data_IF_106318342237
#
_entry.id   IF_106318342237
#
_cell.length_a   1.000
_cell.length_b   1.000
_cell.length_c   1.000
_cell.angle_alpha   90.00
_cell.angle_beta   90.00
_cell.angle_gamma   90.00
#
_symmetry.space_group_name_H-M   'P 1'
#
loop_
_entity.id
_entity.type
_entity.pdbx_description
1 polymer ?
#
# COMPACT_ATOMS: atom_id res chain seq x y z
N UNK A 1 -20.47 -0.46 -92.49
CA UNK A 1 -20.65 0.51 -91.53
C UNK A 1 -20.49 -0.87 -90.69
N UNK A 2 -19.26 -0.99 -89.79
CA UNK A 2 -19.24 -2.07 -88.78
C UNK A 2 -19.47 -1.56 -87.17
N UNK A 3 -20.79 -2.38 -86.75
CA UNK A 3 -21.06 -2.19 -85.05
C UNK A 3 -19.95 -2.67 -84.42
N UNK A 4 -19.26 -2.09 -83.50
CA UNK A 4 -18.46 -2.80 -82.37
C UNK A 4 -19.56 -2.59 -81.33
N UNK A 5 -19.31 -4.15 -80.68
CA UNK A 5 -19.85 -4.56 -79.36
C UNK A 5 -18.56 -4.49 -78.76
N UNK A 6 -19.30 -3.95 -77.44
CA UNK A 6 -18.37 -3.98 -76.02
C UNK A 6 -19.02 -4.52 -75.19
N UNK A 7 -18.31 -5.76 -74.91
CA UNK A 7 -18.66 -6.50 -73.58
C UNK A 7 -18.11 -6.26 -72.52
N UNK A 8 -18.72 -5.48 -71.70
CA UNK A 8 -18.29 -5.32 -70.22
C UNK A 8 -18.36 -6.78 -69.68
N UNK A 9 -17.34 -6.88 -69.00
CA UNK A 9 -17.17 -8.26 -68.19
C UNK A 9 -16.88 -7.63 -66.39
N UNK A 10 -18.33 -8.08 -65.67
CA UNK A 10 -18.22 -7.23 -64.62
C UNK A 10 -17.19 -8.62 -63.91
N UNK A 11 -16.12 -8.24 -63.17
CA UNK A 11 -15.52 -9.07 -62.12
C UNK A 11 -16.48 -8.52 -60.47
N UNK A 12 -17.05 -9.40 -60.31
CA UNK A 12 -17.87 -10.20 -58.91
C UNK A 12 -17.16 -10.26 -57.82
N UNK A 13 -16.63 -8.95 -57.39
CA UNK A 13 -14.89 -9.62 -56.16
C UNK A 13 -15.74 -10.34 -54.67
N UNK A 14 -15.36 -11.13 -54.73
CA UNK A 14 -16.40 -11.92 -53.68
C UNK A 14 -15.02 -11.41 -52.39
N UNK A 15 -15.24 -10.77 -51.63
CA UNK A 15 -14.21 -10.35 -50.47
C UNK A 15 -14.82 -11.24 -49.33
N UNK A 16 -13.96 -12.68 -49.20
CA UNK A 16 -14.31 -13.52 -48.05
C UNK A 16 -14.01 -11.97 -46.61
N UNK A 17 -14.12 -11.62 -46.01
CA UNK A 17 -14.32 -11.19 -45.02
C UNK A 17 -13.77 -12.12 -43.95
N UNK A 18 -12.67 -12.52 -43.07
CA UNK A 18 -11.99 -13.43 -42.55
C UNK A 18 -13.27 -13.52 -40.95
N UNK A 19 -13.88 -14.08 -40.67
CA UNK A 19 -14.74 -14.50 -39.69
C UNK A 19 -14.13 -14.09 -38.43
N UNK A 20 -13.80 -13.28 -37.66
CA UNK A 20 -13.48 -13.35 -36.32
C UNK A 20 -14.19 -14.19 -35.41
N UNK A 21 -13.63 -15.34 -35.26
CA UNK A 21 -14.12 -16.70 -34.60
C UNK A 21 -14.27 -16.02 -32.93
N UNK A 22 -14.90 -15.87 -32.61
CA UNK A 22 -15.65 -15.37 -31.25
C UNK A 22 -14.99 -15.48 -30.46
N UNK A 23 -13.82 -15.23 -29.94
CA UNK A 23 -12.90 -15.77 -28.70
C UNK A 23 -13.74 -16.77 -27.83
N UNK A 24 -14.24 -17.66 -27.35
CA UNK A 24 -14.36 -18.15 -26.24
C UNK A 24 -14.31 -17.65 -25.02
N UNK A 25 -15.20 -18.06 -24.02
CA UNK A 25 -15.46 -17.66 -22.91
C UNK A 25 -13.90 -17.68 -21.96
N UNK A 26 -13.78 -16.58 -20.90
CA UNK A 26 -12.77 -16.10 -20.07
C UNK A 26 -12.35 -16.97 -19.20
N UNK A 27 -12.74 -18.43 -19.72
CA UNK A 27 -12.80 -19.25 -18.07
C UNK A 27 -10.88 -20.10 -18.23
N UNK A 28 -10.43 -19.54 -19.19
CA UNK A 28 -8.65 -19.59 -19.40
C UNK A 28 -8.07 -19.06 -18.10
N UNK A 29 -8.42 -18.43 -17.28
CA UNK A 29 -7.21 -17.50 -16.54
C UNK A 29 -7.28 -19.04 -15.09
N UNK A 30 -8.52 -19.74 -14.65
CA UNK A 30 -8.15 -20.93 -13.94
C UNK A 30 -8.27 -21.87 -14.29
N UNK A 31 -7.41 -23.27 -14.17
CA UNK A 31 -7.56 -24.39 -14.73
C UNK A 31 -7.40 -25.18 -13.53
N UNK A 32 -8.52 -26.33 -13.44
CA UNK A 32 -8.74 -27.26 -12.23
C UNK A 32 -8.45 -28.59 -12.27
N UNK A 33 -7.85 -29.21 -11.49
CA UNK A 33 -7.77 -30.80 -11.55
C UNK A 33 -7.85 -31.43 -10.40
N UNK A 34 -8.25 -32.76 -10.49
CA UNK A 34 -9.22 -33.25 -9.27
C UNK A 34 -7.57 -34.41 -9.30
N UNK A 35 -7.30 -34.31 -7.23
CA UNK A 35 -6.37 -34.85 -6.70
C UNK A 35 -6.73 -35.80 -5.93
N UNK A 36 -5.77 -36.31 -5.55
CA UNK A 36 -6.20 -37.74 -4.88
C UNK A 36 -5.12 -37.00 -3.59
N UNK A 37 -5.57 -37.85 -2.44
CA UNK A 37 -4.48 -38.16 -1.05
C UNK A 37 -3.09 -37.92 -1.54
N UNK A 38 -2.13 -38.15 -1.21
CA UNK A 38 -0.75 -38.14 -1.37
C UNK A 38 -0.09 -36.87 -1.97
N UNK A 39 0.91 -37.22 -2.67
CA UNK A 39 1.68 -36.56 -3.11
C UNK A 39 1.39 -36.62 -4.83
N UNK A 40 1.46 -35.17 -4.98
CA UNK A 40 1.13 -34.80 -7.02
C UNK A 40 1.87 -33.69 -7.72
N UNK A 41 2.48 -34.00 -8.62
CA UNK A 41 3.62 -33.34 -9.22
C UNK A 41 2.26 -32.78 -10.43
N UNK A 42 2.66 -31.34 -10.66
CA UNK A 42 2.03 -30.71 -11.86
C UNK A 42 3.40 -30.06 -12.63
N UNK A 43 3.43 -29.73 -13.98
CA UNK A 43 4.27 -28.55 -14.20
C UNK A 43 3.46 -27.77 -14.52
N UNK A 44 4.36 -26.64 -14.43
CA UNK A 44 3.64 -25.46 -14.76
C UNK A 44 4.77 -24.49 -15.53
N UNK A 45 3.38 -23.42 -16.64
CA UNK A 45 4.33 -22.58 -17.84
C UNK A 45 3.78 -21.17 -17.19
N UNK A 46 2.57 -20.56 -17.35
CA UNK A 46 2.41 -19.72 -17.11
C UNK A 46 1.65 -19.43 -15.97
N UNK A 47 1.23 -20.24 -15.64
CA UNK A 47 0.58 -19.94 -13.71
C UNK A 47 1.25 -19.00 -12.87
N UNK A 48 0.61 -18.11 -12.31
CA UNK A 48 1.08 -17.23 -11.37
C UNK A 48 1.06 -18.28 -9.84
N UNK A 49 -0.15 -18.80 -9.33
CA UNK A 49 -0.22 -19.53 -8.31
C UNK A 49 -0.98 -20.74 -8.44
N UNK A 50 -1.09 -21.66 -7.81
CA UNK A 50 -1.71 -22.56 -7.52
C UNK A 50 -2.57 -22.97 -6.21
N UNK A 51 -3.48 -23.27 -5.98
CA UNK A 51 -4.05 -23.57 -4.35
C UNK A 51 -5.12 -25.05 -4.66
N UNK A 52 -4.88 -25.41 -3.28
CA UNK A 52 -5.75 -26.93 -2.83
C UNK A 52 -6.81 -26.84 -2.11
N UNK A 53 -8.25 -27.29 -2.96
CA UNK A 53 -9.48 -27.18 -2.25
C UNK A 53 -9.96 -28.47 -1.99
N UNK A 54 -10.86 -28.63 -0.92
CA UNK A 54 -11.97 -30.19 -0.76
C UNK A 54 -13.27 -29.65 -0.29
N UNK A 55 -14.55 -30.22 -0.91
CA UNK A 55 -15.94 -30.67 -0.69
C UNK A 55 -16.16 -30.96 1.25
N UNK A 56 -15.66 -31.67 1.49
CA UNK A 56 -15.98 -32.05 2.73
C UNK A 56 -14.07 -33.11 3.84
N UNK A 57 -14.38 -32.92 4.86
CA UNK A 57 -13.32 -33.70 5.72
C UNK A 57 -12.34 -32.80 6.29
N UNK A 58 -10.82 -33.37 6.41
CA UNK A 58 -10.51 -32.41 6.64
C UNK A 58 -8.96 -32.55 6.15
N UNK A 59 -7.81 -31.66 5.75
CA UNK A 59 -6.65 -31.69 5.07
C UNK A 59 -5.47 -30.87 6.07
N UNK A 60 -4.30 -31.49 5.45
CA UNK A 60 -2.86 -30.81 5.57
C UNK A 60 -2.51 -30.96 4.70
N UNK A 61 -1.77 -29.86 4.31
CA UNK A 61 -1.55 -29.40 2.61
C UNK A 61 0.06 -29.00 2.84
N UNK A 62 1.02 -29.58 2.23
CA UNK A 62 2.61 -29.42 2.22
C UNK A 62 3.14 -29.26 0.29
N UNK A 63 3.64 -28.70 -0.12
CA UNK A 63 3.93 -27.98 -1.10
C UNK A 63 5.34 -27.57 -0.95
N UNK A 64 6.48 -27.70 -2.50
CA UNK A 64 7.24 -27.39 -2.64
C UNK A 64 6.76 -27.07 -3.99
N UNK A 65 8.31 -26.11 -4.68
CA UNK A 65 8.59 -25.82 -5.87
C UNK A 65 9.74 -26.37 -6.31
N UNK A 66 9.86 -26.76 -7.95
CA UNK A 66 11.49 -27.24 -8.93
C UNK A 66 11.54 -26.01 -9.35
N UNK A 67 12.58 -25.47 -9.31
CA UNK A 67 13.45 -24.68 -9.96
C UNK A 67 14.65 -24.82 -10.07
N UNK A 68 15.53 -24.77 -11.75
CA UNK A 68 16.53 -25.03 -11.83
C UNK A 68 17.37 -26.04 -12.06
N UNK A 69 16.03 -27.44 -11.57
CA UNK A 69 16.77 -28.59 -11.79
C UNK A 69 16.67 -29.01 -10.18
N UNK A 70 16.47 -28.17 -9.09
CA UNK A 70 15.93 -28.83 -7.49
C UNK A 70 14.81 -28.50 -7.08
N UNK A 71 14.46 -29.00 -6.09
CA UNK A 71 13.10 -29.02 -5.24
C UNK A 71 13.82 -28.43 -3.89
N UNK A 72 12.78 -27.52 -4.08
CA UNK A 72 12.80 -26.76 -2.68
C UNK A 72 12.69 -27.53 -1.58
N UNK A 73 12.86 -27.11 -0.23
CA UNK A 73 11.93 -27.64 1.17
C UNK A 73 10.70 -28.15 0.74
N UNK A 74 10.17 -28.82 1.99
CA UNK A 74 8.33 -29.08 1.47
C UNK A 74 7.99 -27.87 2.68
N UNK A 75 7.07 -27.48 2.55
CA UNK A 75 6.21 -26.02 3.09
C UNK A 75 5.30 -26.21 3.35
N UNK A 76 4.93 -26.34 4.81
CA UNK A 76 2.82 -26.23 5.06
C UNK A 76 2.40 -25.39 4.65
N UNK A 77 1.17 -25.54 3.57
CA UNK A 77 0.21 -24.61 3.71
C UNK A 77 -0.76 -23.56 4.37
N UNK A 78 -0.81 -22.51 4.38
CA UNK A 78 -1.34 -22.20 5.43
C UNK A 78 -3.23 -22.35 4.94
N UNK A 79 -3.97 -22.65 6.04
CA UNK A 79 -5.26 -23.19 5.51
C UNK A 79 -5.89 -21.86 5.68
N UNK A 80 -6.98 -21.88 4.69
CA UNK A 80 -8.02 -20.72 4.84
C UNK A 80 -9.43 -21.35 5.12
N UNK A 81 -10.33 -21.28 6.12
CA UNK A 81 -11.18 -22.09 6.13
C UNK A 81 -12.43 -20.95 6.42
N UNK A 82 -12.39 -19.94 5.46
CA UNK A 82 -13.19 -18.51 5.63
C UNK A 82 -14.59 -18.61 5.92
N UNK A 83 -15.29 -17.45 6.07
CA UNK A 83 -16.62 -17.93 6.02
C UNK A 83 -17.36 -18.01 5.06
N UNK A 84 -16.73 -17.71 3.91
CA UNK A 84 -17.56 -17.94 2.30
C UNK A 84 -16.90 -19.08 1.56
N UNK A 85 -17.29 -19.47 0.95
CA UNK A 85 -16.90 -20.75 -0.43
C UNK A 85 -16.70 -22.05 0.44
N UNK A 86 -15.82 -22.35 -0.50
CA UNK A 86 -15.37 -23.92 0.29
C UNK A 86 -13.57 -23.86 0.98
N UNK A 87 -13.51 -24.84 1.77
CA UNK A 87 -12.19 -24.95 2.38
C UNK A 87 -11.17 -25.42 1.39
N UNK A 88 -9.46 -24.57 1.46
CA UNK A 88 -8.84 -24.85 0.66
C UNK A 88 -7.50 -24.38 1.47
N UNK A 89 -6.54 -24.25 0.73
CA UNK A 89 -5.05 -23.04 0.99
C UNK A 89 -5.64 -21.84 0.66
N UNK A 90 -4.11 -21.06 1.48
CA UNK A 90 -4.13 -19.62 0.64
C UNK A 90 -3.51 -19.99 -0.35
N UNK A 91 -3.29 -18.74 -1.30
CA UNK A 91 -2.91 -18.91 -2.58
C UNK A 91 -1.71 -19.03 -2.48
N UNK A 92 -0.89 -20.18 -3.50
CA UNK A 92 0.23 -20.97 -3.27
C UNK A 92 1.17 -20.03 -4.29
N UNK A 93 1.73 -19.20 -4.18
CA UNK A 93 2.26 -18.27 -5.53
C UNK A 93 3.46 -18.85 -5.87
N UNK A 94 3.84 -19.25 -7.01
CA UNK A 94 4.60 -19.73 -7.95
C UNK A 94 6.00 -18.65 -7.90
N UNK A 95 7.22 -19.23 -7.48
CA UNK A 95 8.61 -18.37 -7.41
C UNK A 95 8.84 -17.77 -9.04
N UNK A 96 10.13 -17.49 -9.21
CA UNK A 96 10.36 -17.27 -10.21
C UNK A 96 11.06 -18.05 -10.69
N UNK A 97 11.08 -18.47 -12.18
CA UNK A 97 11.86 -19.82 -12.70
C UNK A 97 10.97 -21.26 -12.11
N UNK A 98 10.26 -21.48 -11.53
CA UNK A 98 9.85 -22.77 -10.78
C UNK A 98 9.24 -23.13 -12.30
N UNK A 99 9.38 -24.66 -12.66
CA UNK A 99 8.47 -25.34 -13.85
C UNK A 99 8.23 -26.35 -13.30
N UNK A 100 7.70 -26.66 -11.94
CA UNK A 100 7.00 -27.98 -11.23
C UNK A 100 6.53 -27.56 -9.98
N UNK A 101 5.22 -27.56 -9.63
CA UNK A 101 5.07 -27.62 -8.07
C UNK A 101 4.70 -29.15 -7.55
N UNK A 102 5.20 -29.89 -6.29
CA UNK A 102 4.54 -30.63 -5.53
C UNK A 102 3.60 -30.50 -4.30
N UNK A 103 2.79 -31.28 -4.38
CA UNK A 103 1.43 -30.90 -3.41
C UNK A 103 1.39 -32.45 -3.03
N UNK A 104 1.27 -32.19 -1.48
CA UNK A 104 1.15 -33.58 -1.01
C UNK A 104 0.19 -33.10 -0.15
N UNK A 105 -1.15 -33.90 0.39
CA UNK A 105 -2.37 -33.53 0.67
C UNK A 105 -2.62 -35.10 1.66
N UNK A 106 -2.95 -34.56 2.76
CA UNK A 106 -3.17 -35.61 3.80
C UNK A 106 -4.39 -34.98 4.68
N UNK A 107 -4.80 -36.03 5.53
CA UNK A 107 -6.14 -36.41 6.33
C UNK A 107 -7.13 -37.12 5.83
N UNK A 108 -8.52 -36.51 6.18
CA UNK A 108 -9.97 -36.84 5.36
C UNK A 108 -10.59 -36.59 4.87
N UNK A 109 -9.80 -35.63 3.67
CA UNK A 109 -9.96 -34.60 2.69
C UNK A 109 -10.99 -35.56 1.63
N UNK A 110 -12.25 -35.12 1.27
CA UNK A 110 -12.97 -35.37 -0.10
C UNK A 110 -12.99 -34.82 -1.33
N UNK A 111 -13.40 -34.61 -2.29
CA UNK A 111 -13.44 -33.96 -3.55
C UNK A 111 -12.01 -33.15 -3.38
N UNK A 112 -10.96 -33.13 -3.40
CA UNK A 112 -9.85 -32.43 -3.53
C UNK A 112 -9.62 -31.94 -4.91
N UNK A 113 -9.49 -30.87 -5.17
CA UNK A 113 -8.84 -30.05 -6.51
C UNK A 113 -7.65 -29.38 -6.40
N UNK A 114 -6.66 -29.38 -7.36
CA UNK A 114 -6.05 -27.99 -7.68
C UNK A 114 -6.41 -27.16 -8.54
N UNK A 115 -6.54 -26.20 -8.19
CA UNK A 115 -6.42 -25.07 -8.87
C UNK A 115 -4.99 -24.44 -9.39
N UNK A 116 -4.61 -23.89 -10.82
CA UNK A 116 -3.80 -23.31 -11.36
C UNK A 116 -4.34 -22.37 -12.41
N UNK A 117 -3.80 -20.96 -11.57
CA UNK A 117 -4.47 -19.51 -11.68
C UNK A 117 -2.99 -19.02 -12.99
N UNK A 118 -3.57 -18.68 -13.68
CA UNK A 118 -2.79 -17.91 -14.59
C UNK A 118 -2.96 -16.33 -14.83
N UNK A 119 -1.86 -15.60 -15.59
CA UNK A 119 -2.38 -14.02 -15.34
C UNK A 119 -3.16 -13.47 -16.51
N UNK A 120 -3.51 -13.94 -17.18
CA UNK A 120 -4.55 -13.53 -18.29
C UNK A 120 -4.20 -12.61 -19.19
N UNK A 121 -2.69 -12.52 -19.63
CA UNK A 121 -2.42 -11.49 -20.16
C UNK A 121 -2.30 -11.78 -22.07
N UNK A 122 -3.69 -12.92 -22.61
CA UNK A 122 -3.60 -12.71 -23.40
C UNK A 122 -4.33 -12.03 -24.44
N UNK A 123 -5.28 -11.19 -23.07
CA UNK A 123 -6.06 -10.91 -23.89
C UNK A 123 -6.43 -8.90 -23.61
N UNK A 124 -5.32 -8.31 -22.63
CA UNK A 124 -5.06 -6.45 -22.19
C UNK A 124 -4.90 -6.05 -23.60
N UNK A 125 -5.52 -6.44 -24.87
CA UNK A 125 -4.25 -5.84 -25.98
C UNK A 125 -5.60 -4.51 -26.05
N UNK A 126 -6.29 -4.17 -25.36
CA UNK A 126 -7.68 -3.22 -26.17
C UNK A 126 -8.25 -2.53 -24.84
N UNK A 127 -7.72 -2.65 -23.87
CA UNK A 127 -8.70 -1.93 -22.50
C UNK A 127 -8.14 -1.36 -21.60
N UNK A 128 -6.84 -0.49 -21.95
CA UNK A 128 -5.86 0.86 -21.30
C UNK A 128 -6.32 2.15 -22.05
N UNK A 129 -7.50 2.19 -22.37
CA UNK A 129 -8.16 3.56 -22.99
C UNK A 129 -9.32 4.12 -22.10
N UNK A 130 -9.52 3.92 -20.73
CA UNK A 130 -10.23 4.94 -19.92
C UNK A 130 -10.21 4.74 -18.48
N UNK A 131 -8.78 5.49 -18.47
CA UNK A 131 -8.40 6.44 -17.38
C UNK A 131 -10.02 7.28 -17.11
N UNK A 132 -10.51 6.55 -16.40
CA UNK A 132 -11.51 7.38 -15.37
C UNK A 132 -10.85 7.83 -13.99
N UNK A 133 -10.90 9.55 -14.42
CA UNK A 133 -10.39 10.32 -13.21
C UNK A 133 -10.27 9.14 -12.14
N UNK A 134 -9.12 8.87 -11.13
CA UNK A 134 -9.01 8.37 -9.94
C UNK A 134 -9.92 9.02 -8.91
N UNK A 135 -10.99 8.77 -8.27
CA UNK A 135 -11.22 9.54 -7.46
C UNK A 135 -10.44 10.28 -6.05
N UNK A 136 -9.82 11.25 -5.99
CA UNK A 136 -9.03 11.90 -4.93
C UNK A 136 -10.15 11.90 -3.95
N UNK A 137 -9.81 11.20 -2.54
CA UNK A 137 -10.17 11.69 -1.78
C UNK A 137 -8.90 12.03 -0.36
N UNK A 138 -9.14 13.34 0.41
CA UNK A 138 -8.59 14.03 1.32
C UNK A 138 -7.55 13.06 1.81
N UNK A 139 -7.84 12.08 2.59
CA UNK A 139 -6.93 11.37 3.31
C UNK A 139 -6.25 10.23 2.56
N UNK A 140 -7.17 9.48 1.95
CA UNK A 140 -6.89 8.49 1.33
C UNK A 140 -5.83 8.83 -0.49
N UNK A 141 -5.97 9.94 -0.56
CA UNK A 141 -5.16 10.60 -1.88
C UNK A 141 -6.26 9.79 -3.49
N UNK A 142 -5.37 9.45 -4.37
CA UNK A 142 -5.67 8.81 -5.54
C UNK A 142 -5.59 7.13 -4.92
N UNK A 143 -7.09 6.35 -5.34
CA UNK A 143 -7.37 5.34 -5.41
C UNK A 143 -7.64 4.83 -6.95
N UNK A 144 -6.64 3.94 -7.08
CA UNK A 144 -6.67 2.71 -8.48
C UNK A 144 -7.86 1.98 -8.93
N UNK A 145 -9.02 2.11 -8.91
CA UNK A 145 -10.48 1.61 -9.27
C UNK A 145 -10.47 0.19 -9.58
N UNK A 146 -11.96 -0.54 -9.69
CA UNK A 146 -11.77 -1.78 -10.09
C UNK A 146 -11.07 -1.91 -11.43
N UNK A 147 -11.53 -1.08 -12.00
CA UNK A 147 -11.42 -0.91 -13.99
C UNK A 147 -10.12 -0.72 -14.01
N UNK A 148 -9.22 -0.37 -13.19
CA UNK A 148 -7.89 -0.34 -13.46
C UNK A 148 -7.29 -1.45 -13.28
N UNK A 149 -7.18 -2.23 -12.42
CA UNK A 149 -6.76 -3.60 -12.78
C UNK A 149 -7.29 -4.71 -13.44
N UNK A 150 -8.46 -4.31 -13.90
CA UNK A 150 -9.22 -4.66 -14.88
C UNK A 150 -10.20 -6.26 -14.30
N UNK A 151 -11.14 -5.48 -13.04
CA UNK A 151 -12.17 -6.83 -12.99
C UNK A 151 -12.60 -6.85 -13.77
N UNK A 152 -13.01 -8.29 -13.51
CA UNK A 152 -14.14 -8.83 -14.24
C UNK A 152 -15.45 -8.56 -13.58
N UNK A 153 -16.30 -7.87 -13.69
CA UNK A 153 -17.48 -7.83 -12.63
C UNK A 153 -18.56 -8.58 -12.59
N UNK A 154 -18.74 -9.45 -13.95
CA UNK A 154 -19.55 -10.52 -13.98
C UNK A 154 -19.09 -11.80 -13.33
N UNK A 155 -17.85 -11.57 -12.33
CA UNK A 155 -17.46 -12.77 -11.45
C UNK A 155 -18.18 -12.55 -9.87
N UNK A 156 -18.19 -11.44 -9.77
CA UNK A 156 -19.13 -11.07 -8.41
C UNK A 156 -20.16 -11.95 -8.28
N UNK A 157 -20.09 -12.66 -7.47
CA UNK A 157 -21.31 -13.88 -7.18
C UNK A 157 -23.15 -13.14 -6.24
N UNK A 158 -22.47 -12.16 -5.66
CA UNK A 158 -23.82 -11.24 -4.62
C UNK A 158 -23.25 -10.23 -4.52
N UNK A 159 -24.49 -9.84 -4.30
CA UNK A 159 -24.01 -8.04 -3.83
C UNK A 159 -23.65 -8.34 -2.84
N UNK A 160 -22.85 -6.82 -2.48
CA UNK A 160 -22.18 -6.53 -1.26
C UNK A 160 -22.94 -6.38 -0.09
N UNK A 161 -22.51 -6.77 1.05
CA UNK A 161 -22.92 -6.34 2.11
C UNK A 161 -22.35 -5.53 3.10
N UNK A 162 -22.94 -5.21 4.42
CA UNK A 162 -22.26 -3.97 4.69
C UNK A 162 -22.93 -4.20 6.23
N UNK A 163 -21.92 -3.86 6.87
CA UNK A 163 -22.01 -3.85 8.98
C UNK A 163 -22.61 -2.38 8.83
N UNK A 164 -23.01 -1.85 10.19
CA UNK A 164 -23.82 -1.00 10.65
C UNK A 164 -22.01 0.65 10.03
N UNK A 165 -20.88 0.35 10.39
CA UNK A 165 -19.78 0.89 10.86
C UNK A 165 -18.43 0.60 10.66
N UNK A 166 -17.50 0.59 10.13
CA UNK A 166 -16.34 -0.02 10.56
C UNK A 166 -15.60 0.70 11.63
N UNK A 167 -14.95 -0.32 12.46
CA UNK A 167 -14.75 -0.09 14.27
C UNK A 167 -12.80 -0.33 14.01
N UNK A 168 -12.42 -1.12 12.80
CA UNK A 168 -11.41 -1.87 12.99
C UNK A 168 -10.40 -1.72 11.38
N UNK A 169 -9.29 -1.94 11.60
CA UNK A 169 -8.62 -2.24 10.05
C UNK A 169 -7.92 -3.64 10.30
N UNK A 170 -7.73 -4.50 9.41
CA UNK A 170 -7.04 -5.36 9.70
C UNK A 170 -5.69 -5.33 8.19
N UNK A 171 -4.78 -5.13 9.04
CA UNK A 171 -3.59 -5.73 7.58
C UNK A 171 -3.17 -6.93 7.90
N UNK A 172 -3.00 -7.36 6.27
CA UNK A 172 -2.56 -8.62 5.92
C UNK A 172 -1.40 -8.14 4.84
N UNK A 173 -0.88 -9.47 4.23
CA UNK A 173 0.14 -9.07 3.06
C UNK A 173 -0.70 -10.52 2.07
N UNK A 174 -0.40 -10.43 0.86
CA UNK A 174 -1.22 -11.23 -0.28
C UNK A 174 0.24 -12.51 -0.57
N UNK A 175 0.87 -12.41 0.11
CA UNK A 175 2.13 -13.83 0.37
C UNK A 175 2.73 -14.07 -1.46
N UNK A 176 2.35 -12.82 -2.39
CA UNK A 176 3.04 -13.09 -3.88
C UNK A 176 4.34 -12.72 -3.73
N UNK A 177 5.02 -13.14 -4.50
CA UNK A 177 6.61 -12.82 -5.39
C UNK A 177 7.04 -11.39 -4.66
N UNK A 178 7.79 -11.00 -4.07
CA UNK A 178 8.34 -9.73 -4.20
C UNK A 178 9.17 -9.21 -5.39
N UNK A 179 9.79 -8.05 -5.52
CA UNK A 179 10.61 -7.67 -6.98
C UNK A 179 9.60 -7.51 -7.84
N UNK A 180 8.16 -7.07 -8.14
CA UNK A 180 7.04 -6.96 -9.34
C UNK A 180 7.39 -5.38 -9.80
N UNK A 181 7.15 -5.13 -11.06
CA UNK A 181 7.70 -4.04 -11.44
C UNK A 181 5.67 -3.26 -10.86
N UNK A 182 5.58 -2.12 -11.26
CA UNK A 182 4.68 -1.57 -11.30
C UNK A 182 3.01 -1.29 -12.13
N UNK A 183 3.72 -2.26 -13.56
CA UNK A 183 3.22 -3.06 -14.41
C UNK A 183 2.44 -4.42 -14.46
N UNK A 184 3.25 -5.19 -13.60
CA UNK A 184 2.50 -6.68 -13.24
C UNK A 184 1.43 -6.34 -11.92
N UNK A 185 1.14 -4.98 -11.06
CA UNK A 185 0.35 -5.15 -10.04
C UNK A 185 -1.03 -5.35 -10.34
N UNK A 186 -1.42 -4.83 -11.62
CA UNK A 186 -3.20 -5.67 -12.47
C UNK A 186 -2.96 -6.77 -12.23
N UNK A 187 -2.04 -7.48 -12.58
CA UNK A 187 -2.32 -8.83 -12.86
C UNK A 187 -1.76 -9.61 -11.43
N UNK A 188 -1.44 -8.97 -10.33
CA UNK A 188 -1.11 -10.04 -9.23
C UNK A 188 -2.76 -10.41 -8.85
N UNK A 189 -3.80 -8.52 -8.78
CA UNK A 189 -4.68 -8.57 -8.07
C UNK A 189 -5.84 -9.32 -9.25
N UNK A 190 -5.64 -9.42 -10.41
CA UNK A 190 -6.63 -10.38 -10.92
C UNK A 190 -6.03 -11.71 -11.05
N UNK A 191 -5.20 -12.52 -10.29
CA UNK A 191 -4.94 -13.49 -9.77
C UNK A 191 -5.41 -13.90 -8.55
N UNK A 192 -4.97 -13.50 -7.89
CA UNK A 192 -5.82 -12.99 -5.95
C UNK A 192 -7.42 -13.51 -6.62
N UNK A 193 -8.24 -12.39 -7.28
CA UNK A 193 -9.28 -12.18 -7.31
C UNK A 193 -9.74 -13.89 -8.69
N UNK A 194 -9.64 -13.85 -9.07
CA UNK A 194 -9.75 -15.70 -9.92
C UNK A 194 -9.38 -16.43 -8.85
N UNK A 195 -8.69 -16.61 -7.91
CA UNK A 195 -8.74 -17.53 -6.92
C UNK A 195 -9.91 -17.48 -6.08
N UNK A 196 -9.73 -16.48 -5.58
CA UNK A 196 -11.40 -16.26 -4.65
C UNK A 196 -12.36 -16.57 -4.85
N UNK A 197 -12.60 -16.08 -5.98
CA UNK A 197 -13.71 -16.43 -6.52
C UNK A 197 -14.26 -17.55 -7.36
N UNK A 198 -13.21 -17.48 -8.73
CA UNK A 198 -13.58 -18.76 -8.85
C UNK A 198 -13.14 -20.24 -8.48
N UNK A 199 -11.81 -20.52 -7.83
CA UNK A 199 -11.11 -21.04 -6.52
C UNK A 199 -12.12 -21.89 -5.79
N UNK A 200 -12.22 -20.60 -4.90
CA UNK A 200 -12.86 -20.68 -3.47
C UNK A 200 -14.19 -20.75 -3.18
N UNK A 201 -14.90 -20.07 -4.36
CA UNK A 201 -16.23 -19.50 -4.52
C UNK A 201 -16.61 -18.54 -3.47
N UNK A 202 -15.80 -17.65 -3.09
CA UNK A 202 -16.03 -16.58 -2.29
C UNK A 202 -16.77 -15.34 -3.61
N UNK A 203 -17.54 -14.95 -2.50
CA UNK A 203 -18.52 -13.40 -3.46
C UNK A 203 -17.69 -12.92 -4.31
N UNK A 204 -16.55 -12.29 -3.98
CA UNK A 204 -16.02 -11.33 -4.89
C UNK A 204 -14.07 -11.59 -4.16
N UNK A 205 -13.37 -10.49 -4.54
CA UNK A 205 -11.59 -10.06 -3.88
C UNK A 205 -12.51 -10.31 -2.52
N UNK A 206 -11.00 -11.22 -1.56
CA UNK A 206 -11.37 -11.10 -0.03
C UNK A 206 -11.13 -9.55 0.51
N UNK A 207 -10.06 -8.71 0.12
CA UNK A 207 -9.57 -7.49 0.44
C UNK A 207 -10.55 -6.66 0.26
N UNK A 208 -10.91 -5.22 1.54
CA UNK A 208 -11.33 -4.37 0.98
C UNK A 208 -10.55 -3.17 0.35
N UNK A 209 -8.88 -3.02 0.44
CA UNK A 209 -8.36 -2.06 -0.39
C UNK A 209 -6.75 -2.93 -0.33
N UNK A 210 -6.13 -2.86 -1.21
CA UNK A 210 -4.10 -3.55 -1.67
C UNK A 210 -3.79 -2.30 -1.75
N UNK A 211 -2.53 -2.65 -1.42
CA UNK A 211 -1.09 -1.60 -1.15
C UNK A 211 -0.38 -2.18 -1.99
N UNK A 212 0.47 -1.47 -3.04
CA UNK A 212 1.45 -1.90 -3.78
C UNK A 212 3.08 -1.16 -3.22
N UNK A 213 3.91 -1.80 -3.49
CA UNK A 213 5.67 -1.23 -2.80
C UNK A 213 5.93 0.13 -3.39
N UNK A 214 4.92 -0.12 -4.22
CA UNK A 214 4.95 1.74 -4.91
C UNK A 214 4.35 2.63 -4.24
N UNK A 215 3.40 2.19 -3.29
CA UNK A 215 2.49 3.45 -2.30
C UNK A 215 1.49 3.74 -3.17
N UNK A 216 1.04 2.90 -4.12
CA UNK A 216 -0.69 3.00 -4.65
C UNK A 216 -1.30 2.27 -3.68
N UNK A 217 -2.97 2.59 -3.72
CA UNK A 217 -3.86 2.03 -3.18
C UNK A 217 -5.13 1.69 -4.10
N UNK A 218 -5.26 0.65 -4.30
CA UNK A 218 -6.26 -0.09 -5.05
C UNK A 218 -7.78 -0.74 -4.36
N UNK A 219 -8.70 -0.02 -5.27
CA UNK A 219 -9.95 -1.03 -4.45
C UNK A 219 -10.32 -2.48 -5.07
N UNK A 220 -10.19 -2.84 -3.96
CA UNK A 220 -10.13 -4.96 -4.03
C UNK A 220 -11.56 -5.34 -3.89
N UNK A 221 -12.70 -5.36 -2.94
CA UNK A 221 -13.49 -5.69 -2.94
C UNK A 221 -14.45 -4.48 -3.37
N UNK A 222 -15.89 -5.12 -4.38
CA UNK A 222 -16.78 -4.23 -4.55
C UNK A 222 -17.72 -4.01 -3.63
N UNK A 223 -18.23 -2.73 -3.47
CA UNK A 223 -19.16 -2.54 -2.04
C UNK A 223 -18.96 -0.36 -2.05
N UNK A 224 -17.70 0.14 -2.66
CA UNK A 224 -17.75 1.29 -2.44
C UNK A 224 -17.28 1.84 -1.10
N UNK A 225 -16.08 2.79 -1.28
CA UNK A 225 -14.96 2.97 -0.30
C UNK A 225 -15.75 3.75 1.18
N UNK A 226 -16.85 4.47 0.55
CA UNK A 226 -17.44 5.26 1.86
C UNK A 226 -18.68 4.45 2.55
N UNK A 227 -18.22 2.97 2.52
CA UNK A 227 -19.42 1.94 2.67
C UNK A 227 -18.66 1.35 3.72
N UNK A 228 -19.07 0.62 5.00
CA UNK A 228 -18.53 -0.46 5.57
C UNK A 228 -18.77 -2.01 4.95
N UNK A 229 -18.24 -1.70 3.59
CA UNK A 229 -18.60 -3.12 2.97
C UNK A 229 -17.78 -4.55 3.76
N UNK A 230 -18.50 -5.21 4.41
CA UNK A 230 -17.95 -6.61 4.90
C UNK A 230 -16.99 -7.42 4.29
N UNK A 231 -15.83 -7.75 4.63
CA UNK A 231 -14.84 -8.22 3.14
C UNK A 231 -14.84 -10.01 3.69
N UNK A 232 -13.82 -10.41 3.08
CA UNK A 232 -13.52 -12.21 3.03
C UNK A 232 -12.02 -11.99 3.55
N UNK A 233 -11.81 -11.33 4.76
CA UNK A 233 -10.38 -11.56 4.84
C UNK A 233 -9.47 -11.91 6.12
N UNK A 234 -10.53 -12.02 7.15
CA UNK A 234 -10.32 -12.61 8.26
C UNK A 234 -11.73 -13.05 9.12
N UNK A 235 -11.28 -14.35 9.00
CA UNK A 235 -12.57 -15.43 9.52
C UNK A 235 -13.35 -15.13 10.97
N UNK A 236 -14.32 -15.21 10.97
CA UNK A 236 -14.76 -14.86 12.17
C UNK A 236 -14.86 -13.52 12.48
N UNK A 237 -13.79 -12.39 12.28
CA UNK A 237 -13.82 -11.30 12.09
C UNK A 237 -13.90 -9.89 11.55
N UNK A 238 -14.76 -10.41 10.26
CA UNK A 238 -14.65 -9.75 8.65
C UNK A 238 -15.96 -8.77 8.99
N UNK A 239 -16.93 -8.59 9.81
CA UNK A 239 -18.21 -7.93 10.42
C UNK A 239 -17.21 -6.58 11.13
N UNK A 240 -17.28 -5.28 10.35
CA UNK A 240 -17.28 -4.23 11.10
C UNK A 240 -15.41 -4.10 10.96
N UNK A 241 -14.58 -4.25 10.20
CA UNK A 241 -13.42 -4.33 9.87
C UNK A 241 -13.22 -4.14 8.75
N UNK A 242 -12.54 -3.15 8.76
CA UNK A 242 -11.76 -3.04 6.77
C UNK A 242 -10.32 -3.83 7.04
N UNK A 243 -10.53 -4.83 5.41
CA UNK A 243 -9.28 -5.45 5.18
C UNK A 243 -8.36 -4.73 4.33
N UNK A 244 -6.86 -4.63 4.93
CA UNK A 244 -6.08 -3.97 3.74
C UNK A 244 -4.78 -4.83 3.58
N UNK A 245 -4.71 -5.42 2.59
CA UNK A 245 -3.72 -6.13 1.95
C UNK A 245 -2.38 -5.27 1.29
N UNK A 246 -1.26 -5.80 1.77
CA UNK A 246 0.26 -5.38 1.00
C UNK A 246 0.66 -6.63 0.01
N UNK A 247 0.61 -5.84 -0.93
CA UNK A 247 1.02 -7.08 -2.41
C UNK A 247 2.51 -6.69 -1.78
N UNK A 248 2.67 -8.42 -1.86
CA UNK A 248 3.78 -9.22 -1.54
C UNK A 248 4.34 -9.90 -0.45
N UNK A 249 4.94 -10.82 -0.33
CA UNK A 249 5.23 -11.80 0.86
C UNK A 249 6.11 -10.86 1.61
N UNK A 250 5.29 -10.29 2.97
CA UNK A 250 6.04 -9.87 3.77
C UNK A 250 6.91 -10.92 5.30
N UNK A 251 6.74 -12.33 4.81
CA UNK A 251 7.50 -12.61 5.78
C UNK A 251 8.92 -12.69 5.86
N UNK A 252 9.11 -12.68 4.54
CA UNK A 252 10.64 -12.34 3.79
C UNK A 252 10.83 -10.97 3.52
N UNK A 253 10.07 -10.12 3.64
CA UNK A 253 10.64 -8.40 3.41
C UNK A 253 10.37 -7.78 4.33
N UNK A 254 10.40 -6.10 4.20
CA UNK A 254 9.50 -5.21 4.45
C UNK A 254 9.28 -4.50 3.38
N UNK A 255 7.84 -3.55 4.22
CA UNK A 255 7.07 -3.03 3.45
C UNK A 255 8.05 -1.68 2.95
N UNK A 256 8.45 -1.07 1.67
CA UNK A 256 8.53 -0.22 1.39
C UNK A 256 8.65 1.35 2.49
N UNK A 257 8.84 2.38 2.20
CA UNK A 257 8.65 3.40 2.95
C UNK A 257 7.23 4.11 2.05
N UNK A 258 7.25 4.01 0.67
CA UNK A 258 5.99 4.63 0.16
C UNK A 258 4.93 3.65 0.38
N UNK A 259 5.14 2.33 0.60
CA UNK A 259 3.68 1.09 1.29
C UNK A 259 3.24 1.39 2.34
N UNK A 260 4.00 1.81 3.17
CA UNK A 260 4.12 2.08 4.83
C UNK A 260 3.44 3.16 4.97
N UNK A 261 3.62 4.54 4.28
CA UNK A 261 2.66 5.51 4.20
C UNK A 261 1.44 5.56 3.35
N UNK A 262 0.97 4.69 2.58
CA UNK A 262 0.32 4.56 1.77
C UNK A 262 -1.02 3.34 2.48
N UNK A 263 -0.46 2.35 3.69
CA UNK A 263 -1.11 1.59 4.36
C UNK A 263 -1.35 3.05 5.37
N UNK A 264 -1.11 3.80 6.23
CA UNK A 264 -1.12 4.76 6.84
C UNK A 264 -2.34 5.75 6.32
N UNK A 265 -2.41 5.83 5.50
CA UNK A 265 -3.10 6.79 4.78
C UNK A 265 -4.69 6.01 4.86
N UNK A 266 -4.47 4.45 4.61
CA UNK A 266 -5.90 3.83 4.50
C UNK A 266 -6.21 3.59 5.76
N UNK A 267 -5.10 3.77 6.87
CA UNK A 267 -6.17 3.41 8.59
C UNK A 267 -6.59 4.69 8.58
N UNK A 268 -6.06 6.34 8.16
CA UNK A 268 -5.99 7.25 8.63
C UNK A 268 -7.87 7.65 7.83
N UNK A 269 -8.03 7.26 7.05
CA UNK A 269 -9.01 7.13 5.86
C UNK A 269 -10.19 6.65 6.76
N UNK A 270 -9.93 5.09 7.24
CA UNK A 270 -10.62 4.56 7.76
C UNK A 270 -11.22 5.10 9.53
N UNK A 271 -10.26 5.52 9.67
CA UNK A 271 -10.21 6.20 11.20
C UNK A 271 -11.19 7.54 10.72
N UNK A 272 -10.75 8.31 9.95
CA UNK A 272 -11.47 9.46 9.51
C UNK A 272 -13.16 9.75 9.10
N UNK A 273 -13.35 8.34 8.53
CA UNK A 273 -14.17 8.13 8.25
C UNK A 273 -15.82 7.65 9.14
N UNK A 274 -15.02 6.66 10.19
CA UNK A 274 -16.09 5.55 10.74
C UNK A 274 -15.53 6.48 12.05
N UNK A 275 -15.21 7.87 12.58
CA UNK A 275 -14.58 8.64 13.79
C UNK A 275 -13.93 7.79 14.61
N UNK A 276 -13.18 6.90 14.58
CA UNK A 276 -12.04 6.32 15.78
C UNK A 276 -10.73 6.79 15.82
N UNK A 277 -10.32 6.36 16.84
CA UNK A 277 -8.56 6.75 16.99
C UNK A 277 -7.56 4.96 16.68
N UNK A 278 -6.92 5.41 16.10
CA UNK A 278 -6.24 4.34 15.64
C UNK A 278 -5.24 3.52 16.30
N UNK A 279 -4.92 3.96 17.55
CA UNK A 279 -4.37 3.95 18.51
C UNK A 279 -4.51 3.17 19.78
N UNK A 280 -6.33 3.48 19.98
CA UNK A 280 -6.82 2.77 20.65
C UNK A 280 -6.95 1.40 20.36
N UNK A 281 -7.64 0.65 21.43
CA UNK A 281 -8.09 -0.76 21.04
C UNK A 281 -10.09 -0.58 21.11
N UNK A 282 -10.44 -1.90 20.58
CA UNK A 282 -11.71 -2.12 20.21
C UNK A 282 -12.00 -3.80 21.16
N UNK A 283 -13.21 -3.62 21.37
CA UNK A 283 -13.80 -5.13 21.89
C UNK A 283 -14.59 -5.75 20.70
N UNK A 284 -13.98 -6.74 20.11
CA UNK A 284 -14.85 -7.82 18.74
C UNK A 284 -15.10 -9.24 19.49
N UNK A 285 -16.03 -9.41 18.86
CA UNK A 285 -17.29 -10.38 19.33
C UNK A 285 -17.09 -11.63 18.21
N UNK A 286 -15.77 -12.56 18.15
CA UNK A 286 -15.47 -13.70 17.00
C UNK A 286 -17.05 -14.30 16.52
N UNK A 287 -17.39 -14.45 15.25
CA UNK A 287 -18.11 -15.61 14.58
C UNK A 287 -17.60 -17.12 14.48
N UNK A 288 -16.13 -17.14 15.18
CA UNK A 288 -15.86 -17.95 14.91
C UNK A 288 -14.43 -18.23 13.93
N UNK A 289 -13.52 -18.30 14.42
CA UNK A 289 -12.35 -18.13 13.88
C UNK A 289 -11.22 -19.47 14.57
N UNK A 290 -10.13 -19.91 13.71
CA UNK A 290 -8.95 -20.73 13.92
C UNK A 290 -8.37 -20.63 15.55
N UNK A 291 -8.64 -19.57 15.90
CA UNK A 291 -8.07 -18.66 16.94
C UNK A 291 -8.86 -18.54 18.46
N UNK A 292 -10.29 -18.15 18.01
CA UNK A 292 -11.11 -17.88 19.13
C UNK A 292 -12.31 -18.60 18.19
N UNK A 293 -13.30 -19.58 19.38
CA UNK A 293 -14.82 -19.83 18.99
C UNK A 293 -16.00 -18.72 18.72
N UNK A 294 -16.87 -19.34 18.14
CA UNK A 294 -17.85 -17.92 17.92
C UNK A 294 -18.20 -17.46 19.22
N UNK A 295 -18.79 -16.43 19.49
CA UNK A 295 -19.16 -15.76 20.44
C UNK A 295 -17.88 -15.02 21.94
N UNK A 296 -16.96 -15.57 21.32
CA UNK A 296 -15.73 -15.17 22.22
C UNK A 296 -15.54 -13.82 22.06
N UNK A 297 -15.37 -13.00 22.54
CA UNK A 297 -15.35 -11.12 23.16
C UNK A 297 -13.63 -11.22 23.19
N UNK A 298 -13.24 -10.75 22.16
CA UNK A 298 -11.16 -10.13 22.36
C UNK A 298 -11.30 -8.77 22.03
N UNK A 299 -10.45 -8.23 23.21
CA UNK A 299 -10.10 -7.25 23.24
C UNK A 299 -9.04 -7.14 21.89
N UNK A 300 -8.53 -6.03 21.05
CA UNK A 300 -7.54 -5.98 20.15
C UNK A 300 -7.33 -4.57 19.81
N UNK A 301 -6.15 -4.25 19.20
CA UNK A 301 -5.93 -2.79 18.82
C UNK A 301 -6.95 -2.52 17.72
N UNK A 302 -7.64 -1.15 17.23
CA UNK A 302 -8.22 -0.98 16.36
C UNK A 302 -7.58 -1.11 14.81
N UNK A 303 -6.48 -1.26 14.76
CA UNK A 303 -5.12 -1.74 13.68
C UNK A 303 -4.53 -2.65 14.19
N UNK A 304 -4.92 -3.97 13.52
CA UNK A 304 -4.04 -5.43 14.07
C UNK A 304 -4.21 -6.59 12.77
N UNK A 305 -3.39 -7.14 13.05
CA UNK A 305 -2.78 -7.83 11.69
C UNK A 305 -3.58 -9.17 12.16
N UNK A 306 -3.67 -10.04 10.84
CA UNK A 306 -4.56 -11.14 10.69
C UNK A 306 -3.61 -12.17 11.59
N UNK A 307 -3.19 -12.48 11.73
CA UNK A 307 -2.31 -13.08 12.93
C UNK A 307 -2.80 -13.75 14.47
N UNK A 308 -3.21 -12.03 14.64
CA UNK A 308 -4.46 -11.92 15.65
C UNK A 308 -5.33 -12.60 16.17
N UNK A 309 -6.00 -12.37 14.96
CA UNK A 309 -7.56 -13.48 14.28
C UNK A 309 -7.45 -14.54 13.80
N UNK A 310 -6.18 -15.14 12.78
CA UNK A 310 -6.37 -16.19 12.54
C UNK A 310 -5.09 -17.29 12.94
N UNK A 311 -4.50 -18.43 12.68
CA UNK A 311 -3.38 -19.16 12.82
C UNK A 311 -2.56 -18.86 11.04
N UNK A 312 -2.14 -17.84 11.45
CA UNK A 312 -1.07 -17.97 9.84
C UNK A 312 -0.12 -16.86 10.23
N UNK A 313 0.78 -16.62 9.64
CA UNK A 313 2.41 -15.72 9.20
C UNK A 313 1.88 -14.69 9.04
N UNK A 314 0.71 -14.29 8.42
CA UNK A 314 0.00 -13.05 8.05
C UNK A 314 -0.14 -11.88 8.99
N UNK A 315 0.30 -10.99 8.78
CA UNK A 315 0.65 -10.47 7.96
C UNK A 315 2.46 -10.16 7.87
N UNK A 316 2.92 -10.66 8.35
CA UNK A 316 4.25 -11.36 8.20
C UNK A 316 5.79 -10.12 8.85
N UNK A 317 6.03 -9.52 8.63
CA UNK A 317 7.02 -8.36 9.31
C UNK A 317 5.93 -7.07 9.51
N UNK A 318 5.11 -7.09 8.95
CA UNK A 318 4.24 -6.10 9.04
C UNK A 318 3.51 -6.00 10.86
N UNK A 319 3.71 -7.13 11.27
CA UNK A 319 2.93 -7.37 13.07
C UNK A 319 3.46 -6.58 13.26
N UNK A 320 5.05 -5.91 13.59
CA UNK A 320 5.94 -5.71 13.77
C UNK A 320 5.88 -4.08 13.83
N UNK A 321 5.26 -3.45 12.70
CA UNK A 321 5.29 -2.29 12.46
C UNK A 321 4.47 -1.77 12.54
N UNK A 322 3.02 -2.98 13.03
CA UNK A 322 1.83 -2.04 13.45
C UNK A 322 1.96 -0.90 14.71
N UNK A 323 2.55 -0.88 15.39
CA UNK A 323 2.54 0.52 16.36
C UNK A 323 3.22 1.30 15.64
N UNK A 324 4.47 2.06 15.05
CA UNK A 324 4.26 2.81 13.72
C UNK A 324 2.44 2.88 13.13
N UNK A 325 2.09 2.25 12.29
CA UNK A 325 1.68 2.42 11.52
C UNK A 325 0.10 3.06 12.18
N UNK A 326 0.40 2.57 13.25
CA UNK A 326 -1.20 3.40 13.82
C UNK A 326 -0.40 4.30 14.38
N UNK A 327 0.25 5.01 14.74
CA UNK A 327 0.96 6.65 14.86
C UNK A 327 0.82 7.56 13.54
N UNK A 328 1.36 6.39 12.18
CA UNK A 328 1.31 7.55 11.00
C UNK A 328 -0.12 7.11 10.66
N UNK A 329 -1.45 6.47 10.91
CA UNK A 329 -2.38 6.56 10.49
C UNK A 329 -3.11 7.45 10.99
N UNK A 330 -2.50 8.00 12.68
CA UNK A 330 -3.39 9.10 13.45
C UNK A 330 -2.91 10.31 12.58
N UNK A 331 -1.54 10.21 12.51
CA UNK A 331 -1.17 11.86 11.50
C UNK A 331 -1.90 11.89 10.14
N UNK A 332 -1.78 11.06 9.92
CA UNK A 332 -2.33 10.91 8.07
C UNK A 332 -4.24 11.14 8.11
N UNK A 333 -4.86 11.27 9.06
CA UNK A 333 -6.10 11.89 9.18
C UNK A 333 -5.91 13.11 9.91
N UNK A 334 -5.03 13.85 10.37
CA UNK A 334 -4.96 15.13 10.38
C UNK A 334 -4.19 16.31 9.03
N UNK A 335 -4.92 17.20 9.48
CA UNK A 335 -3.93 18.32 8.03
C UNK A 335 -2.54 18.16 8.51
N UNK A 336 -2.06 18.22 7.04
CA UNK A 336 -0.22 18.84 7.37
C UNK A 336 0.16 19.69 8.06
N UNK A 337 0.97 19.90 9.13
CA UNK A 337 1.46 20.84 9.46
C UNK A 337 1.58 22.22 8.40
N UNK A 338 1.81 23.54 9.32
CA UNK A 338 1.91 24.44 7.98
C UNK A 338 2.97 25.28 8.79
N UNK A 339 3.78 26.54 8.17
CA UNK A 339 4.15 27.53 9.03
C UNK A 339 3.30 28.57 8.93
N UNK A 340 2.43 28.53 9.83
CA UNK A 340 1.58 29.73 9.89
C UNK A 340 2.11 31.22 10.43
N UNK A 341 3.28 31.60 10.63
CA UNK A 341 4.05 32.37 10.63
C UNK A 341 5.26 32.34 11.31
N UNK A 342 6.35 33.04 10.43
CA UNK A 342 7.51 33.07 10.51
C UNK A 342 7.97 35.04 10.59
N UNK A 343 8.86 35.32 11.71
CA UNK A 343 9.11 36.56 12.00
C UNK A 343 10.59 37.03 12.40
N UNK A 344 11.15 37.41 11.40
CA UNK A 344 12.77 37.60 12.15
C UNK A 344 12.49 39.36 12.97
N UNK A 345 13.69 39.24 13.68
CA UNK A 345 14.33 40.80 14.13
C UNK A 345 15.03 40.74 14.05
N UNK A 346 15.69 41.85 14.89
CA UNK A 346 17.44 42.44 15.04
C UNK A 346 17.65 42.31 13.62
N UNK A 347 17.32 42.64 12.88
CA UNK A 347 17.51 42.84 11.42
C UNK A 347 17.64 44.46 11.07
N UNK A 348 18.36 45.17 10.14
CA UNK A 348 19.93 44.99 9.59
C UNK A 348 20.01 44.73 10.97
N UNK A 349 21.30 43.45 11.41
CA UNK A 349 22.36 42.99 12.39
C UNK A 349 22.99 44.07 12.54
N UNK A 350 23.87 44.26 13.33
CA UNK A 350 24.91 44.71 14.09
C UNK A 350 25.51 44.31 15.27
N UNK A 351 27.03 43.35 15.06
CA UNK A 351 27.08 42.75 16.20
C UNK A 351 27.46 43.51 17.23
N UNK A 352 26.77 43.19 18.69
CA UNK A 352 26.40 42.07 19.11
C UNK A 352 24.96 41.93 19.36
N UNK A 353 24.08 42.33 18.43
CA UNK A 353 22.72 42.46 18.31
C UNK A 353 22.26 41.67 17.76
N UNK A 354 21.44 40.70 18.30
CA UNK A 354 20.83 38.61 18.00
C UNK A 354 19.81 39.46 17.38
N UNK A 355 19.78 38.50 15.85
CA UNK A 355 18.72 38.25 14.96
C UNK A 355 18.42 36.87 15.33
N UNK A 356 16.69 37.29 15.59
CA UNK A 356 16.21 36.05 15.82
C UNK A 356 14.69 35.76 14.96
N UNK A 357 14.98 34.58 14.93
CA UNK A 357 13.96 33.98 13.84
C UNK A 357 12.71 33.49 15.22
N UNK A 358 11.63 33.92 15.02
CA UNK A 358 10.90 33.36 15.32
C UNK A 358 9.30 32.95 14.74
N UNK A 359 8.94 31.57 15.25
CA UNK A 359 7.81 31.13 14.00
C UNK A 359 6.97 29.97 14.93
N UNK A 360 5.45 30.24 14.45
CA UNK A 360 4.62 29.38 15.03
C UNK A 360 4.17 28.65 13.70
N UNK A 361 3.79 26.90 14.30
CA UNK A 361 3.35 26.52 13.34
C UNK A 361 2.19 25.83 13.51
N UNK A 362 0.66 25.41 12.70
CA UNK A 362 -0.50 25.18 12.99
C UNK A 362 -0.63 23.45 13.78
N UNK A 363 0.34 22.71 13.77
CA UNK A 363 0.48 21.71 14.42
C UNK A 363 1.98 21.55 14.90
N UNK A 364 2.01 20.33 15.70
CA UNK A 364 3.46 19.45 16.08
C UNK A 364 4.11 19.06 15.20
N UNK A 365 5.38 19.55 14.96
CA UNK A 365 6.19 18.77 13.77
C UNK A 365 7.84 18.99 14.19
N UNK A 366 8.55 17.78 13.89
CA UNK A 366 10.06 18.24 13.75
C UNK A 366 10.05 19.50 12.74
N UNK A 367 11.17 20.49 13.14
CA UNK A 367 11.55 21.52 12.61
C UNK A 367 12.96 21.84 12.74
N UNK A 368 13.20 22.59 11.38
CA UNK A 368 15.00 23.08 11.81
C UNK A 368 14.94 24.61 11.01
N UNK A 369 15.58 24.74 11.73
CA UNK A 369 15.81 26.26 10.83
C UNK A 369 17.52 26.47 11.22
N UNK A 370 17.93 27.31 9.53
CA UNK A 370 19.58 27.48 9.23
C UNK A 370 19.63 28.79 9.06
N UNK A 371 20.39 29.56 9.56
CA UNK A 371 20.89 31.02 8.83
C UNK A 371 22.24 31.02 8.04
N UNK A 372 22.34 31.14 6.59
CA UNK A 372 23.54 31.12 5.75
C UNK A 372 24.24 32.48 5.36
N UNK A 373 25.54 32.61 5.30
CA UNK A 373 25.82 33.76 4.72
C UNK A 373 25.51 34.33 3.07
N UNK A 374 26.25 34.85 2.30
CA UNK A 374 25.45 34.82 1.37
C UNK A 374 26.96 33.86 0.47
N UNK A 375 27.69 33.42 0.64
CA UNK A 375 28.22 31.65 0.10
C UNK A 375 27.78 30.52 0.22
N UNK A 376 26.53 30.65 1.34
CA UNK A 376 26.11 29.54 1.78
C UNK A 376 26.54 28.77 2.78
N UNK A 377 27.54 29.32 3.17
CA UNK A 377 28.17 28.99 4.63
C UNK A 377 26.88 28.69 5.86
N UNK A 378 26.53 27.92 6.28
CA UNK A 378 25.84 27.61 8.00
C UNK A 378 26.30 28.54 9.04
N UNK A 379 25.78 30.01 9.77
CA UNK A 379 26.28 30.45 10.58
C UNK A 379 25.65 30.24 12.07
N UNK A 380 24.58 29.65 11.65
CA UNK A 380 23.65 29.30 12.59
C UNK A 380 23.04 28.52 12.65
N UNK A 381 22.51 27.68 13.58
CA UNK A 381 21.40 26.25 13.36
C UNK A 381 20.20 25.93 14.39
N UNK A 382 19.16 25.73 14.07
CA UNK A 382 18.08 25.02 16.00
C UNK A 382 17.62 24.35 15.15
N UNK A 383 17.37 22.78 15.68
CA UNK A 383 16.37 21.75 15.56
C UNK A 383 15.37 21.28 16.35
N UNK A 384 14.49 21.45 16.47
CA UNK A 384 13.67 20.70 17.29
C UNK A 384 12.03 20.28 16.96
N UNK A 385 11.54 19.57 18.08
CA UNK A 385 9.80 19.29 17.90
C UNK A 385 9.05 19.82 18.57
N UNK A 386 8.19 20.29 17.91
CA UNK A 386 6.75 21.68 18.53
C UNK A 386 6.00 22.22 17.73
N UNK A 387 5.42 23.51 18.15
CA UNK A 387 4.78 24.56 17.36
C UNK A 387 5.25 25.80 17.70
N UNK A 388 6.67 26.14 17.84
CA UNK A 388 7.45 26.81 18.01
C UNK A 388 9.09 27.33 17.68
N UNK A 389 9.33 27.06 16.42
CA UNK A 389 10.64 26.82 16.07
C UNK A 389 11.05 28.74 16.40
N UNK A 390 12.51 28.72 16.89
CA UNK A 390 13.24 29.63 17.42
C UNK A 390 14.68 29.47 17.14
N UNK A 391 15.35 30.53 16.62
CA UNK A 391 16.55 30.51 16.58
C UNK A 391 17.02 31.96 16.52
N UNK A 392 18.55 31.72 17.66
CA UNK A 392 18.94 33.42 18.03
C UNK A 392 20.25 32.96 17.56
N UNK A 393 20.62 34.15 16.55
CA UNK A 393 22.08 34.21 16.68
C UNK A 393 22.61 35.56 17.05
N UNK A 394 23.90 35.88 17.40
CA UNK A 394 24.44 37.18 17.93
C UNK A 394 24.99 38.04 16.97
N UNK A 395 25.01 37.12 15.92
CA UNK A 395 25.96 37.84 14.49
C UNK A 395 27.21 37.96 14.47
N UNK A 396 28.11 36.25 15.14
CA UNK A 396 28.86 36.30 15.50
C UNK A 396 29.78 35.53 14.86
N UNK A 397 30.81 34.96 14.24
CA UNK A 397 31.68 33.94 13.98
C UNK A 397 31.31 32.76 14.70
N UNK A 398 32.04 31.75 14.24
CA UNK A 398 32.09 30.50 15.19
C UNK A 398 33.10 30.17 15.26
N UNK A 399 34.20 30.94 15.54
CA UNK A 399 35.71 30.51 15.77
C UNK A 399 36.24 30.27 17.15
N UNK A 400 37.52 29.99 17.30
CA UNK A 400 37.87 30.25 18.44
C UNK A 400 38.28 31.36 18.91
N UNK A 401 38.56 32.65 17.71
CA UNK A 401 38.03 34.06 18.09
C UNK A 401 36.93 34.62 17.67
N UNK A 402 35.65 34.60 18.14
CA UNK A 402 34.10 34.99 18.02
C UNK A 402 34.57 36.66 16.70
N UNK A 403 34.47 36.87 15.85
CA UNK A 403 34.44 37.55 14.84
C UNK A 403 33.41 38.17 14.72
N UNK A 404 32.66 39.64 15.03
CA UNK A 404 31.88 40.14 14.03
C UNK A 404 31.36 39.24 12.75
N UNK A 405 29.99 39.37 12.65
CA UNK A 405 29.66 38.77 10.94
C UNK A 405 30.09 39.51 9.69
N UNK A 406 30.72 39.49 9.03
CA UNK A 406 30.50 40.40 7.84
C UNK A 406 29.29 40.52 7.42
N UNK A 407 29.38 42.45 7.03
CA UNK A 407 28.02 42.75 6.22
C UNK A 407 28.04 42.13 4.76
N UNK A 408 26.53 42.27 4.58
CA UNK A 408 25.92 41.01 3.71
C UNK A 408 24.58 40.34 3.84
N UNK A 409 24.48 40.58 2.68
CA UNK A 409 23.26 39.68 2.40
C UNK A 409 23.29 38.25 3.51
N UNK A 410 22.67 37.68 3.97
CA UNK A 410 22.26 36.31 4.56
C UNK A 410 21.09 35.81 4.19
N UNK A 411 20.80 34.65 4.72
CA UNK A 411 19.27 33.58 4.32
C UNK A 411 18.92 32.99 5.54
N UNK A 412 17.45 33.09 5.66
CA UNK A 412 17.53 32.17 6.87
C UNK A 412 16.28 30.87 6.39
N UNK A 413 16.43 29.59 6.61
CA UNK A 413 15.77 28.81 6.12
C UNK A 413 15.13 27.79 7.26
N UNK A 414 13.15 27.61 7.31
CA UNK A 414 12.54 27.21 8.16
C UNK A 414 12.56 26.02 7.36
N UNK A 415 12.29 24.61 8.02
CA UNK A 415 11.77 23.66 7.18
C UNK A 415 10.86 22.79 8.14
N UNK A 416 10.20 22.37 7.93
CA UNK A 416 9.39 21.42 8.90
C UNK A 416 9.03 19.95 8.76
N UNK A 417 8.49 19.01 9.15
CA UNK A 417 8.46 17.77 8.64
C UNK A 417 8.06 16.77 9.73
N UNK A 418 6.42 16.50 9.54
CA UNK A 418 6.05 15.43 10.37
C UNK A 418 5.76 14.28 10.20
N UNK A 419 7.11 13.32 8.92
CA UNK A 419 7.81 12.03 8.77
C UNK A 419 6.26 11.89 8.08
N UNK A 420 5.16 11.86 7.52
CA UNK A 420 4.19 12.13 6.59
C UNK A 420 4.07 12.76 5.39
N UNK A 421 3.62 13.64 5.92
CA UNK A 421 3.51 14.79 5.10
C UNK A 421 4.87 15.40 3.94
N UNK A 422 4.52 16.39 2.56
CA UNK A 422 5.39 16.49 2.21
C UNK A 422 5.61 17.96 3.31
N UNK A 423 7.37 18.38 3.46
CA UNK A 423 7.55 19.23 4.34
C UNK A 423 7.35 20.87 3.54
N UNK A 424 6.69 21.27 4.63
CA UNK A 424 6.69 23.02 4.13
C UNK A 424 8.06 23.37 4.68
N UNK A 425 8.38 24.10 3.56
CA UNK A 425 9.79 25.21 3.51
C UNK A 425 9.84 26.76 3.68
N UNK A 426 10.03 27.75 4.21
CA UNK A 426 10.02 29.01 4.47
C UNK A 426 11.47 28.99 4.09
N UNK A 427 11.65 30.70 3.53
CA UNK A 427 13.21 31.14 2.93
C UNK A 427 13.42 32.35 2.54
N UNK A 428 14.17 33.04 3.29
CA UNK A 428 13.56 34.77 2.86
C UNK A 428 15.14 35.16 3.21
N UNK A 429 15.95 36.16 3.06
CA UNK A 429 17.01 36.62 2.87
C UNK A 429 16.71 38.30 3.79
N UNK A 430 17.95 38.67 4.88
CA UNK A 430 18.00 39.90 5.58
C UNK A 430 19.63 40.10 5.59
N UNK A 431 19.56 40.85 6.00
CA UNK A 431 21.12 42.35 5.82
C UNK A 431 21.78 42.11 7.12
N UNK A 432 22.77 42.19 7.32
CA UNK A 432 23.79 42.45 8.12
C UNK A 432 25.04 43.27 8.03
N UNK A 433 24.11 44.64 8.84
CA UNK A 433 25.23 45.74 8.65
C UNK A 433 26.75 46.04 9.49
N UNK A 434 27.59 47.10 9.29
CA UNK A 434 28.30 47.10 9.80
C UNK A 434 28.30 47.62 11.29
N UNK A 435 29.52 46.68 12.42
CA UNK A 435 29.01 46.72 13.11
C UNK A 435 29.45 48.16 14.01
N UNK A 436 28.78 48.07 14.60
CA UNK A 436 28.81 49.47 15.41
C UNK A 436 30.31 49.91 16.86
N UNK A 437 30.74 51.04 16.37
CA UNK A 437 32.33 51.46 17.14
C UNK A 437 32.02 50.96 18.29
N UNK A 438 30.51 51.13 19.02
CA UNK A 438 30.38 50.79 20.17
C UNK A 438 30.66 49.35 20.79
N UNK A 439 29.95 48.61 19.42
CA UNK A 439 29.96 47.18 19.90
C UNK A 439 31.61 46.79 19.51
N UNK A 440 32.27 46.77 19.02
CA UNK A 440 33.40 46.18 18.52
C UNK A 440 34.71 46.77 19.86
N UNK A 441 34.41 48.10 20.67
CA UNK A 441 35.45 47.89 21.73
C UNK A 441 34.67 46.91 22.96
N UNK A 442 33.49 46.27 22.70
CA UNK A 442 33.01 45.03 23.71
C UNK A 442 33.36 43.99 23.20
N UNK A 443 33.74 43.80 22.08
CA UNK A 443 33.99 42.67 21.65
C UNK A 443 35.24 41.78 21.68
N UNK A 444 36.67 43.06 22.42
CA UNK A 444 37.49 42.71 22.61
C UNK A 444 38.10 42.33 23.85
N UNK A 445 38.38 40.90 24.15
CA UNK A 445 38.59 40.92 25.43
C UNK A 445 39.74 40.71 25.84
N UNK A 446 39.20 41.56 27.34
CA UNK A 446 40.11 42.14 28.21
C UNK A 446 40.85 43.57 27.49
N UNK A 447 40.12 44.83 27.63
CA UNK A 447 40.18 46.32 27.48
C UNK A 447 38.74 46.48 28.67
#
# INVERSE_FOLDING_TARGET
MRRLLVVALALTGLTVLPTVSSAGPVDDLVDSVSLSLGTTTTALSHERLIGVTWQSGTASVRYRWHTAGRWSAWTTAELDTADEGIPGTEPLWRPAGADLAQVDVRGSASGLRMARVSDGRRRLGIALASARAAVARPVLGEVQTRADWGADESWVRRAPSYASKVVAVTVHHTDNRNGYSPADVPSLIRADYAYHVKTRGWADLGYNLLVDQFGRVWEGRRGGLGRATIGTHAQGFNTGTLGVAMLGDMTHARASVAAQKALARVIGYAATTWHFDPRTTVRLRSKGSPRYPSGRVVTLHRVFGHGETGITDCPGSLQQDLPHLRELGWIAMHAAPRIATASLSGAPAHAPTPVVLDARLSAVAHWQVVFRDDQGLVVASAAGKGTRPRLSWDAMSRGSLPLPASPGTYSWTLRIDDGFHDPDVRSRTFDVGLPDAVGLLRSIPGS
#
